data_IF_891619615794
#
_entry.id   IF_891619615794
#
_cell.length_a   1.000
_cell.length_b   1.000
_cell.length_c   1.000
_cell.angle_alpha   90.00
_cell.angle_beta   90.00
_cell.angle_gamma   90.00
#
_symmetry.space_group_name_H-M   'P 1'
#
loop_
_entity.id
_entity.type
_entity.pdbx_description
1 polymer ?
#
# COMPACT_ATOMS: atom_id res chain seq x y z
N UNK A 1 19.58 7.51 6.07
CA UNK A 1 18.57 7.00 6.50
C UNK A 1 17.70 6.74 7.66
N UNK A 2 16.26 7.60 6.55
CA UNK A 2 15.06 8.01 8.12
C UNK A 2 14.94 6.95 8.41
N UNK A 3 14.61 7.13 9.78
CA UNK A 3 14.16 5.46 10.40
C UNK A 3 12.70 5.32 10.23
N UNK A 4 12.84 3.99 9.19
CA UNK A 4 11.56 3.30 9.02
C UNK A 4 10.26 3.33 10.24
N UNK A 5 9.29 4.01 10.30
CA UNK A 5 8.77 3.42 11.35
C UNK A 5 7.99 2.87 11.52
N UNK A 6 7.74 1.74 12.72
CA UNK A 6 7.68 0.36 12.91
C UNK A 6 6.07 0.44 12.11
N UNK A 7 5.66 -1.00 11.44
CA UNK A 7 4.29 -0.99 10.99
C UNK A 7 3.27 -0.30 11.94
N UNK A 8 3.01 -1.01 13.26
CA UNK A 8 2.23 -0.60 14.28
C UNK A 8 1.66 0.75 14.05
N UNK A 9 2.62 1.92 13.43
CA UNK A 9 2.29 2.98 13.66
C UNK A 9 1.68 3.72 12.25
N UNK A 10 1.70 2.84 11.06
CA UNK A 10 1.07 3.34 10.01
C UNK A 10 -0.35 3.44 10.02
N UNK A 11 -1.01 4.37 9.35
CA UNK A 11 -2.28 4.82 8.85
C UNK A 11 -3.04 3.41 8.80
N UNK A 12 -4.21 2.81 9.13
CA UNK A 12 -4.91 2.46 8.55
C UNK A 12 -5.25 1.94 7.21
N UNK A 13 -5.45 3.33 6.53
CA UNK A 13 -5.16 2.71 4.91
C UNK A 13 -3.57 2.61 4.39
N UNK A 14 -2.82 2.80 5.01
CA UNK A 14 -1.69 2.27 4.50
C UNK A 14 -1.41 1.11 5.00
N UNK A 15 -1.80 0.71 5.95
CA UNK A 15 -1.89 -0.54 6.40
C UNK A 15 -2.81 -1.78 5.63
N UNK A 16 -3.90 -1.33 5.33
CA UNK A 16 -4.67 -2.19 3.79
C UNK A 16 -3.93 -1.75 2.57
N UNK A 17 -3.40 -1.06 2.20
CA UNK A 17 -3.21 -0.76 0.57
C UNK A 17 -1.79 -1.85 0.81
N UNK A 18 -0.94 -1.78 2.22
CA UNK A 18 0.12 -2.52 2.12
C UNK A 18 -0.04 -4.29 2.08
N UNK A 19 -1.25 -4.75 2.87
CA UNK A 19 -1.11 -5.95 2.60
C UNK A 19 -2.36 -6.43 1.47
N UNK A 20 -2.80 -5.42 0.72
CA UNK A 20 -3.34 -5.63 -0.03
C UNK A 20 -2.30 -5.37 -1.36
N UNK A 21 -1.39 -4.97 -1.61
CA UNK A 21 -0.41 -5.62 -2.50
C UNK A 21 0.63 -6.22 -1.82
N UNK A 22 0.74 -7.04 -0.78
CA UNK A 22 0.93 -8.38 -0.41
C UNK A 22 0.01 -9.23 -1.28
N UNK A 23 -1.24 -9.54 -0.94
CA UNK A 23 -2.49 -10.73 -1.66
C UNK A 23 -1.95 -10.32 -2.96
N UNK A 24 -1.75 -9.38 -3.49
CA UNK A 24 -1.94 -8.71 -5.30
C UNK A 24 -0.50 -9.65 -5.70
N UNK A 25 0.31 -9.82 -5.06
CA UNK A 25 1.68 -10.38 -5.32
C UNK A 25 1.15 -11.91 -5.16
N UNK A 26 1.04 -12.42 -4.27
CA UNK A 26 1.09 -13.88 -4.01
C UNK A 26 -0.27 -14.24 -5.16
N UNK A 27 -1.48 -13.57 -4.90
CA UNK A 27 -2.46 -14.17 -5.86
C UNK A 27 -2.18 -14.20 -7.57
N UNK A 28 -1.76 -13.09 -7.90
CA UNK A 28 -0.54 -13.23 -9.29
C UNK A 28 0.39 -13.51 -9.82
N UNK A 29 1.10 -14.12 -8.44
CA UNK A 29 2.55 -14.88 -8.46
C UNK A 29 2.19 -16.18 -9.11
N UNK A 30 1.12 -16.72 -7.86
CA UNK A 30 0.42 -18.28 -8.20
C UNK A 30 0.02 -18.51 -9.80
N UNK A 31 -0.96 -17.63 -10.03
CA UNK A 31 -1.81 -17.14 -11.50
C UNK A 31 -1.06 -17.30 -12.20
N UNK A 32 0.16 -16.71 -12.22
CA UNK A 32 1.23 -16.71 -13.21
C UNK A 32 2.06 -17.92 -12.97
N UNK A 33 2.46 -18.22 -12.16
CA UNK A 33 2.99 -19.92 -12.18
C UNK A 33 2.50 -21.57 -12.81
N UNK A 34 1.26 -21.18 -12.34
CA UNK A 34 0.36 -22.05 -12.85
C UNK A 34 -0.03 -21.87 -14.36
N UNK A 35 -0.40 -21.00 -14.98
CA UNK A 35 -0.57 -20.53 -16.62
C UNK A 35 0.59 -20.86 -17.04
N UNK A 36 1.95 -20.20 -16.39
CA UNK A 36 3.32 -20.84 -17.20
C UNK A 36 3.32 -22.44 -17.41
N UNK A 37 3.07 -23.19 -16.46
CA UNK A 37 2.84 -24.44 -16.31
C UNK A 37 2.08 -25.22 -17.06
N UNK A 38 0.47 -24.83 -16.94
CA UNK A 38 -0.38 -25.41 -17.86
C UNK A 38 -0.87 -24.75 -19.26
N UNK A 39 0.34 -23.78 -19.21
CA UNK A 39 -0.42 -23.14 -20.88
C UNK A 39 -1.24 -22.45 -20.95
N UNK A 40 -1.73 -21.42 -19.95
CA UNK A 40 -2.64 -19.97 -19.68
C UNK A 40 -2.54 -19.56 -20.85
N UNK A 41 -3.55 -18.66 -21.52
CA UNK A 41 -3.93 -17.76 -22.05
C UNK A 41 -2.90 -16.23 -22.03
N UNK A 42 -1.84 -15.48 -23.52
CA UNK A 42 -1.23 -14.82 -23.41
C UNK A 42 -1.43 -13.83 -22.24
N UNK A 43 -3.12 -13.29 -22.34
CA UNK A 43 -3.27 -12.23 -21.74
C UNK A 43 -3.27 -12.01 -20.43
N UNK A 44 -3.61 -13.38 -19.45
CA UNK A 44 -3.87 -13.64 -18.34
C UNK A 44 -2.00 -13.70 -18.26
N UNK A 45 -1.53 -14.30 -18.56
CA UNK A 45 -0.28 -14.38 -18.39
C UNK A 45 1.04 -13.01 -18.13
N UNK A 46 0.26 -12.29 -19.42
CA UNK A 46 0.76 -10.34 -19.32
C UNK A 46 0.52 -9.81 -17.82
N UNK A 47 -0.86 -9.77 -17.91
CA UNK A 47 -1.95 -9.22 -16.16
C UNK A 47 -1.47 -9.78 -15.29
N UNK A 48 -0.98 -10.93 -15.02
CA UNK A 48 -0.90 -11.44 -13.98
C UNK A 48 0.63 -11.27 -13.56
N UNK A 49 1.57 -11.23 -14.65
CA UNK A 49 3.15 -10.42 -14.68
C UNK A 49 2.86 -9.02 -14.02
N UNK A 50 2.30 -8.17 -14.35
CA UNK A 50 1.99 -6.81 -14.35
C UNK A 50 1.59 -6.66 -12.76
N UNK A 51 0.66 -7.24 -13.06
CA UNK A 51 0.03 -7.18 -11.24
C UNK A 51 0.77 -7.43 -10.12
N UNK A 52 1.72 -8.93 -10.51
CA UNK A 52 2.85 -9.12 -9.43
C UNK A 52 3.74 -8.30 -9.83
N UNK A 53 4.43 -7.66 -10.39
CA UNK A 53 5.49 -6.43 -10.43
C UNK A 53 5.00 -5.19 -9.74
N UNK A 54 3.94 -4.81 -10.28
CA UNK A 54 3.01 -3.74 -9.56
C UNK A 54 2.96 -4.17 -7.85
N UNK A 55 2.88 -4.96 -7.54
CA UNK A 55 2.53 -5.13 -6.14
C UNK A 55 3.24 -5.18 -5.91
N UNK A 56 4.89 -5.79 -6.09
CA UNK A 56 6.18 -5.98 -5.21
C UNK A 56 6.84 -4.47 -5.27
N UNK A 57 6.43 -3.66 -6.17
CA UNK A 57 6.89 -1.83 -6.59
C UNK A 57 6.22 -1.48 -5.13
N UNK A 58 5.10 -1.80 -5.13
CA UNK A 58 4.50 -1.04 -3.93
C UNK A 58 4.63 -1.59 -2.57
N UNK A 59 5.36 -2.87 -2.30
CA UNK A 59 5.72 -3.16 -0.92
C UNK A 59 6.87 -2.42 -1.16
N UNK A 60 8.18 -2.34 -1.61
CA UNK A 60 9.25 -1.50 -1.66
C UNK A 60 9.07 -0.24 -1.31
N UNK A 61 8.23 0.42 -1.62
CA UNK A 61 7.74 1.72 -1.92
C UNK A 61 7.21 2.60 -0.96
N UNK A 62 6.01 1.62 -0.33
CA UNK A 62 4.84 2.44 1.00
C UNK A 62 5.98 2.32 2.15
N UNK A 63 6.94 1.48 2.37
CA UNK A 63 7.48 2.19 3.59
C UNK A 63 8.19 3.32 3.97
N UNK A 64 8.20 4.08 2.84
CA UNK A 64 8.97 5.17 2.28
C UNK A 64 7.36 6.22 2.72
N UNK A 65 6.65 6.14 2.10
CA UNK A 65 5.07 6.83 1.81
C UNK A 65 4.82 6.59 3.15
N UNK A 66 4.60 6.04 4.31
CA UNK A 66 4.37 6.09 5.37
C UNK A 66 4.81 6.77 6.07
N UNK A 67 6.35 7.28 5.93
CA UNK A 67 6.51 8.57 6.26
C UNK A 67 6.32 9.59 6.78
N UNK A 68 5.64 10.07 4.95
CA UNK A 68 4.95 11.32 4.98
C UNK A 68 3.59 11.57 5.68
N UNK A 69 3.25 10.58 5.91
CA UNK A 69 2.00 10.29 6.33
C UNK A 69 1.51 10.72 7.81
N UNK A 70 2.28 10.83 8.58
CA UNK A 70 2.37 11.06 9.74
C UNK A 70 1.91 12.82 10.45
N UNK A 71 3.10 13.35 8.99
CA UNK A 71 2.86 15.23 9.01
C UNK A 71 1.88 15.27 8.10
N UNK A 72 1.07 14.26 7.22
CA UNK A 72 -0.03 14.68 6.73
C UNK A 72 -2.05 14.71 8.14
N UNK A 73 -1.56 13.72 9.17
CA UNK A 73 -2.15 13.32 10.30
C UNK A 73 -1.93 14.43 11.07
N UNK A 74 -0.97 15.07 11.32
CA UNK A 74 -0.40 16.22 12.61
C UNK A 74 -1.17 17.39 11.91
N UNK A 75 -1.51 17.55 10.37
CA UNK A 75 -1.85 18.63 9.57
C UNK A 75 -3.65 18.57 10.24
N UNK A 76 -3.77 17.41 9.88
CA UNK A 76 -5.23 16.85 9.91
C UNK A 76 -5.91 16.77 11.65
N UNK A 77 -5.03 16.70 12.28
CA UNK A 77 -5.65 16.97 13.66
C UNK A 77 -5.30 18.48 14.00
N UNK A 78 -4.46 19.23 13.87
CA UNK A 78 -4.33 20.83 13.65
C UNK A 78 -5.62 21.36 13.11
N UNK A 79 -5.95 20.62 12.11
CA UNK A 79 -7.57 21.55 11.70
C UNK A 79 -8.48 20.83 12.16
N UNK A 80 -8.58 20.24 12.80
CA UNK A 80 -9.83 19.30 13.38
C UNK A 80 -9.97 19.95 14.86
N UNK A 81 -8.67 20.68 15.66
CA UNK A 81 -8.36 21.31 16.44
C UNK A 81 -8.72 22.42 16.31
N UNK A 82 -8.81 23.50 15.38
CA UNK A 82 -8.95 24.78 14.86
C UNK A 82 -10.39 24.95 14.35
N UNK A 83 -10.76 23.54 14.22
CA UNK A 83 -12.49 23.64 13.97
C UNK A 83 -13.02 23.54 15.11
N UNK A 84 -12.93 23.23 16.35
CA UNK A 84 -13.88 22.90 17.48
C UNK A 84 -13.31 24.18 18.21
N UNK A 85 -11.82 24.73 18.58
CA UNK A 85 -11.89 25.96 18.79
C UNK A 85 -13.35 27.02 18.30
N UNK A 86 -12.65 27.05 16.56
CA UNK A 86 -14.09 27.87 16.24
C UNK A 86 -15.64 28.05 16.53
N UNK A 87 -15.75 26.26 16.72
CA UNK A 87 -17.12 25.66 16.91
C UNK A 87 -17.34 26.23 19.01
N UNK A 88 -16.42 26.35 19.72
CA UNK A 88 -16.61 26.71 21.19
C UNK A 88 -16.52 28.65 21.36
N UNK A 89 -16.28 29.00 20.57
CA UNK A 89 -15.94 30.75 20.82
C UNK A 89 -17.67 31.05 20.07
#
# INVERSE_FOLDING_TARGET
MSPQQPFSQWMPNYKFAYIAAWVAVVVSGIALVIGLITGGTSMTLVFSAIVCAFGIFLIVVMPRWALEAEEEQAARRRARAAREELRRS
#
